data_IF_369045026212
#
_entry.id   IF_369045026212
#
_cell.length_a   1.000
_cell.length_b   1.000
_cell.length_c   1.000
_cell.angle_alpha   90.00
_cell.angle_beta   90.00
_cell.angle_gamma   90.00
#
_symmetry.space_group_name_H-M   'P 1'
#
loop_
_entity.id
_entity.type
_entity.pdbx_description
1 polymer ?
#
# COMPACT_ATOMS: atom_id res chain seq x y z
N UNK A 1 -9.34 0.18 36.13
CA UNK A 1 -8.33 -1.26 35.87
C UNK A 1 -7.38 -0.35 35.80
N UNK A 2 -6.20 -0.55 36.54
CA UNK A 2 -4.67 0.12 36.72
C UNK A 2 -3.75 -0.30 35.58
N UNK A 3 -3.02 0.39 35.06
CA UNK A 3 -1.98 0.27 33.78
C UNK A 3 -1.00 -0.23 34.77
N UNK A 4 -0.04 -1.60 34.24
CA UNK A 4 0.77 -2.19 34.01
C UNK A 4 2.04 -1.12 34.59
N UNK A 5 2.86 -1.05 35.71
CA UNK A 5 3.74 -0.59 36.15
C UNK A 5 4.80 -1.55 36.63
N UNK A 6 5.69 -1.91 35.66
CA UNK A 6 6.65 -2.75 35.94
C UNK A 6 8.09 -2.67 37.19
N UNK A 7 7.75 -1.55 37.42
CA UNK A 7 8.72 -0.79 38.24
C UNK A 7 8.46 -1.12 39.70
N UNK A 8 7.24 -1.32 40.23
CA UNK A 8 6.31 -1.54 41.46
C UNK A 8 5.15 -2.43 41.52
N UNK A 9 4.79 -2.85 40.96
CA UNK A 9 3.87 -4.64 40.70
C UNK A 9 4.45 -5.32 41.06
N UNK A 10 4.24 -6.66 41.95
CA UNK A 10 3.71 -7.61 41.72
C UNK A 10 4.01 -8.57 40.98
N UNK A 11 4.54 -9.09 40.47
CA UNK A 11 4.24 -10.75 39.39
C UNK A 11 2.69 -11.36 39.97
N UNK A 12 2.68 -11.36 41.28
CA UNK A 12 1.07 -11.72 41.74
C UNK A 12 0.00 -11.31 41.50
N UNK A 13 0.21 -10.01 41.13
CA UNK A 13 -0.85 -8.67 40.37
C UNK A 13 -0.71 -8.29 39.77
N UNK A 14 -0.35 -9.54 38.48
CA UNK A 14 -0.06 -8.59 37.02
C UNK A 14 -1.73 -8.95 36.45
N UNK A 15 -2.84 -10.02 36.60
CA UNK A 15 -3.74 -9.98 36.49
C UNK A 15 -4.64 -9.17 36.56
N UNK A 16 -5.46 -8.66 35.21
CA UNK A 16 -6.45 -7.52 35.29
C UNK A 16 -5.61 -6.22 35.48
N UNK A 17 -3.85 -6.02 35.08
CA UNK A 17 -3.89 -4.74 34.37
C UNK A 17 -4.01 -4.45 33.21
N UNK A 18 -4.07 -3.49 32.94
CA UNK A 18 -3.84 -3.00 31.32
C UNK A 18 -2.75 -2.57 31.14
N UNK A 19 -2.30 -3.33 29.52
CA UNK A 19 -1.34 -3.54 28.51
C UNK A 19 -1.44 -2.53 27.53
N UNK A 20 -1.09 -1.27 27.13
CA UNK A 20 -1.19 -1.19 25.77
C UNK A 20 0.43 -0.85 25.26
N UNK A 21 -0.21 -1.77 23.43
CA UNK A 21 1.23 -1.64 22.93
C UNK A 21 0.26 -1.26 21.44
N UNK A 22 0.86 -0.42 20.74
CA UNK A 22 0.50 0.77 19.80
C UNK A 22 -0.73 1.01 20.22
N UNK A 23 -1.74 0.99 19.26
CA UNK A 23 -3.26 2.02 19.29
C UNK A 23 -3.98 0.38 19.96
N UNK A 24 -3.86 -0.75 20.61
CA UNK A 24 -3.79 -1.54 21.39
C UNK A 24 -4.28 -1.47 22.75
N UNK A 25 -5.10 -1.39 23.29
CA UNK A 25 -5.38 -2.04 24.75
C UNK A 25 -5.66 -3.38 25.20
N UNK A 26 -4.58 -4.07 25.92
CA UNK A 26 -4.71 -5.41 26.10
C UNK A 26 -5.25 -5.40 27.92
N UNK A 27 -5.60 -6.83 28.39
CA UNK A 27 -6.09 -7.07 29.78
C UNK A 27 -5.16 -8.00 30.28
N UNK A 28 -4.27 -8.03 30.64
CA UNK A 28 -3.28 -9.20 31.57
C UNK A 28 -4.22 -10.51 31.80
N UNK A 29 -4.28 -11.84 31.19
CA UNK A 29 -5.77 -12.36 32.10
C UNK A 29 -4.61 -13.43 33.00
N UNK A 30 -5.09 -15.03 32.82
CA UNK A 30 -4.75 -16.11 33.34
C UNK A 30 -3.34 -16.53 33.32
N UNK A 31 -2.74 -16.50 34.74
CA UNK A 31 -1.30 -17.58 34.66
C UNK A 31 -0.75 -18.47 34.09
N UNK A 32 0.03 -18.49 33.25
CA UNK A 32 -0.10 -19.54 31.88
C UNK A 32 0.89 -20.47 32.61
N UNK A 33 2.05 -19.97 33.54
CA UNK A 33 2.91 -20.73 34.24
C UNK A 33 4.45 -19.27 34.19
N UNK A 34 5.19 -20.65 34.43
CA UNK A 34 6.80 -19.82 34.45
C UNK A 34 7.77 -20.40 33.56
N UNK A 35 8.67 -19.57 32.86
CA UNK A 35 9.23 -20.30 32.18
C UNK A 35 10.96 -19.79 32.04
N UNK A 36 11.48 -20.50 32.84
CA UNK A 36 12.89 -20.08 33.11
C UNK A 36 13.17 -18.52 34.26
N UNK A 37 13.47 -17.98 33.51
CA UNK A 37 13.39 -16.26 34.23
C UNK A 37 12.35 -15.19 33.94
N UNK A 38 11.13 -16.13 33.18
CA UNK A 38 9.96 -15.51 33.00
C UNK A 38 8.75 -15.68 33.57
N UNK A 39 7.68 -14.86 33.91
CA UNK A 39 6.15 -14.95 34.03
C UNK A 39 5.59 -15.13 33.11
N UNK A 40 4.57 -15.91 32.69
CA UNK A 40 3.52 -15.99 31.69
C UNK A 40 2.26 -15.96 31.44
N UNK A 41 1.91 -14.69 31.02
CA UNK A 41 0.21 -14.51 31.29
C UNK A 41 -0.44 -14.60 30.04
N UNK A 42 -1.60 -14.97 29.52
CA UNK A 42 -2.08 -14.23 28.92
C UNK A 42 -2.32 -13.01 28.55
N UNK A 43 -2.55 -12.81 27.50
CA UNK A 43 -2.66 -11.71 26.91
C UNK A 43 -4.42 -11.07 26.11
N UNK A 44 -5.19 -10.77 26.69
CA UNK A 44 -6.59 -10.12 26.46
C UNK A 44 -6.83 -9.12 25.81
N UNK A 45 -7.32 -9.27 24.65
CA UNK A 45 -7.39 -7.80 23.41
C UNK A 45 -9.03 -7.12 24.05
N UNK A 46 -9.16 -5.92 24.54
CA UNK A 46 -9.88 -5.82 25.47
C UNK A 46 -11.28 -5.67 24.27
N UNK A 47 -11.14 -5.07 22.61
CA UNK A 47 -11.94 -5.04 21.81
C UNK A 47 -12.43 -6.21 21.43
N UNK A 48 -11.48 -7.11 21.04
CA UNK A 48 -11.73 -8.55 20.77
C UNK A 48 -12.67 -9.40 21.62
N UNK A 49 -12.28 -9.25 22.89
CA UNK A 49 -12.80 -9.57 24.17
C UNK A 49 -12.09 -11.35 24.21
N UNK A 50 -10.96 -11.65 23.95
CA UNK A 50 -10.54 -12.83 24.15
C UNK A 50 -8.81 -12.46 23.63
N UNK A 51 -8.05 -13.85 24.15
CA UNK A 51 -6.61 -14.03 24.03
C UNK A 51 -6.68 -13.96 22.57
N UNK A 52 -5.28 -12.86 22.77
CA UNK A 52 -4.93 -12.77 21.28
C UNK A 52 -3.17 -13.38 20.96
N UNK A 53 -2.58 -13.26 22.44
CA UNK A 53 -0.98 -13.30 22.79
C UNK A 53 -0.94 -14.04 24.34
N UNK A 54 0.23 -13.87 24.54
CA UNK A 54 0.99 -14.20 25.68
C UNK A 54 1.92 -13.22 26.25
N UNK A 55 1.56 -12.49 27.05
CA UNK A 55 2.92 -11.44 27.72
C UNK A 55 3.82 -12.49 28.63
N UNK A 56 5.59 -12.48 28.18
CA UNK A 56 6.18 -12.70 29.04
C UNK A 56 7.04 -11.60 29.97
N UNK A 57 6.58 -11.57 30.90
CA UNK A 57 7.47 -10.82 31.91
C UNK A 57 8.89 -11.05 32.09
N UNK A 58 9.60 -10.57 32.52
CA UNK A 58 11.33 -11.41 32.69
C UNK A 58 11.49 -10.88 34.15
N UNK A 59 11.80 -11.51 35.00
CA UNK A 59 12.19 -11.21 36.29
C UNK A 59 13.65 -10.39 36.95
N UNK A 60 14.41 -10.27 36.12
CA UNK A 60 15.43 -9.40 36.28
C UNK A 60 15.06 -8.35 35.07
N UNK A 61 14.51 -7.23 35.08
CA UNK A 61 14.22 -6.53 34.45
C UNK A 61 15.39 -5.47 33.90
N UNK A 62 16.32 -4.75 34.97
CA UNK A 62 17.47 -4.33 34.34
C UNK A 62 18.40 -5.50 33.49
N UNK A 63 18.07 -6.89 33.01
CA UNK A 63 18.76 -7.49 32.27
C UNK A 63 17.47 -7.97 31.21
N UNK A 64 16.82 -7.54 31.01
CA UNK A 64 15.79 -8.05 30.37
C UNK A 64 16.05 -8.08 28.70
N UNK A 65 16.55 -7.15 28.01
CA UNK A 65 16.82 -6.90 27.09
C UNK A 65 17.68 -7.60 26.31
N UNK A 66 18.67 -7.52 27.16
CA UNK A 66 20.20 -8.89 27.03
C UNK A 66 19.55 -10.36 26.95
N UNK A 67 18.55 -10.71 28.32
CA UNK A 67 18.13 -11.88 27.94
C UNK A 67 17.14 -12.48 26.51
N UNK A 68 16.84 -11.23 26.00
CA UNK A 68 15.55 -11.24 25.57
C UNK A 68 16.25 -11.32 24.07
N UNK A 69 17.15 -10.41 23.36
CA UNK A 69 18.18 -10.48 22.59
C UNK A 69 18.80 -12.04 22.34
N UNK A 70 19.52 -12.30 23.23
CA UNK A 70 20.07 -13.77 23.53
C UNK A 70 19.45 -15.00 23.14
N UNK A 71 18.59 -14.91 23.84
CA UNK A 71 17.26 -16.00 23.18
C UNK A 71 16.57 -15.94 21.50
N UNK A 72 16.47 -14.61 21.36
CA UNK A 72 15.87 -13.86 19.82
C UNK A 72 17.21 -14.77 19.11
N UNK A 73 18.54 -14.92 19.77
CA UNK A 73 19.49 -15.27 18.42
C UNK A 73 19.71 -16.43 18.44
N UNK A 74 19.70 -17.26 19.78
CA UNK A 74 19.43 -18.87 19.85
C UNK A 74 18.58 -19.34 19.13
N UNK A 75 16.99 -18.56 18.52
CA UNK A 75 15.70 -19.21 18.27
C UNK A 75 16.58 -19.20 17.31
N UNK A 76 17.14 -18.28 16.19
CA UNK A 76 17.48 -17.87 14.54
C UNK A 76 18.52 -18.98 14.73
N UNK A 77 19.83 -19.21 14.85
CA UNK A 77 20.86 -20.29 15.15
C UNK A 77 20.06 -21.93 14.67
N UNK A 78 19.01 -22.23 15.69
CA UNK A 78 18.08 -23.41 15.63
C UNK A 78 17.50 -23.09 14.17
N UNK A 79 17.15 -22.10 13.72
CA UNK A 79 16.10 -22.32 12.61
C UNK A 79 17.06 -22.39 11.52
N UNK A 80 18.61 -21.79 11.44
CA UNK A 80 19.56 -21.49 10.31
C UNK A 80 20.10 -23.44 10.53
N UNK A 81 19.89 -24.08 11.43
CA UNK A 81 20.07 -25.38 10.88
C UNK A 81 18.83 -26.18 10.34
N UNK A 82 17.89 -25.77 10.46
CA UNK A 82 16.34 -26.07 9.60
C UNK A 82 15.41 -26.51 10.79
N UNK A 83 15.84 -26.34 11.95
CA UNK A 83 15.14 -26.93 13.34
C UNK A 83 13.99 -26.57 13.52
N UNK A 84 12.39 -26.66 13.87
CA UNK A 84 11.17 -26.11 13.84
C UNK A 84 11.56 -25.55 15.29
N UNK A 85 11.42 -23.65 15.09
CA UNK A 85 11.08 -23.10 16.26
C UNK A 85 9.98 -22.81 16.12
N UNK A 86 9.25 -22.43 17.56
CA UNK A 86 7.91 -21.26 17.59
C UNK A 86 8.46 -20.02 16.93
N UNK A 87 7.45 -19.36 16.54
CA UNK A 87 7.62 -17.90 16.12
C UNK A 87 8.28 -16.81 16.97
N UNK A 88 9.30 -16.16 16.63
CA UNK A 88 9.62 -14.92 17.77
C UNK A 88 8.95 -14.35 18.55
N UNK A 89 8.93 -13.90 19.72
CA UNK A 89 8.18 -13.45 20.48
C UNK A 89 8.78 -11.43 19.91
N UNK A 90 8.03 -10.63 20.09
CA UNK A 90 8.71 -9.33 20.01
C UNK A 90 9.07 -8.61 21.12
N UNK A 91 9.74 -7.39 21.12
CA UNK A 91 9.96 -6.84 22.60
C UNK A 91 8.98 -5.57 22.67
N UNK A 92 8.44 -5.46 23.43
CA UNK A 92 8.15 -3.91 23.83
C UNK A 92 8.91 -3.64 25.01
N UNK A 93 8.94 -2.07 24.88
CA UNK A 93 9.32 -1.57 25.76
C UNK A 93 7.87 -0.23 26.67
N UNK A 94 8.03 -0.81 27.38
CA UNK A 94 6.66 0.54 27.96
C UNK A 94 6.53 -0.27 29.55
N UNK A 95 5.73 0.94 29.85
CA UNK A 95 4.94 0.43 31.21
C UNK A 95 6.14 0.16 32.63
N UNK A 96 7.04 0.71 32.35
CA UNK A 96 8.29 1.42 33.06
C UNK A 96 9.52 -0.27 32.77
N UNK A 97 8.99 -1.02 32.28
CA UNK A 97 10.00 -2.29 32.07
C UNK A 97 10.30 -2.79 29.98
N UNK A 98 10.66 -3.77 30.60
CA UNK A 98 10.41 -4.39 28.99
C UNK A 98 10.20 -5.83 29.25
N UNK A 99 9.45 -6.58 28.35
CA UNK A 99 8.65 -7.39 28.13
C UNK A 99 8.19 -8.21 26.88
N UNK A 100 8.20 -9.40 26.83
CA UNK A 100 8.06 -9.97 25.57
C UNK A 100 6.63 -10.29 25.00
N UNK A 101 6.32 -10.14 23.71
CA UNK A 101 5.03 -10.94 23.61
C UNK A 101 4.82 -11.50 22.42
N UNK A 102 4.02 -12.58 22.48
CA UNK A 102 4.15 -13.61 21.71
C UNK A 102 2.92 -13.69 21.05
N UNK A 103 2.70 -13.97 19.36
CA UNK A 103 1.03 -14.53 19.18
C UNK A 103 0.56 -15.67 19.83
N UNK A 104 -0.85 -15.54 20.04
CA UNK A 104 -0.99 -17.05 20.37
C UNK A 104 -2.64 -16.52 21.06
N UNK A 105 -3.41 -17.03 19.89
CA UNK A 105 -4.73 -16.46 19.73
C UNK A 105 -5.40 -17.89 20.04
N UNK A 106 -6.49 -17.89 21.01
CA UNK A 106 -7.11 -18.90 21.41
C UNK A 106 -8.26 -18.88 20.15
N UNK A 107 -8.51 -20.36 19.27
CA UNK A 107 -9.11 -20.49 18.34
C UNK A 107 -10.39 -20.66 18.61
N UNK A 108 -11.97 -20.72 18.44
CA UNK A 108 -12.87 -21.48 18.25
C UNK A 108 -12.86 -22.93 16.58
N UNK A 109 -13.68 -23.67 17.06
CA UNK A 109 -13.91 -24.36 16.15
C UNK A 109 -14.16 -23.87 14.35
N UNK A 110 -14.88 -23.35 14.83
CA UNK A 110 -15.76 -22.16 13.92
C UNK A 110 -13.75 -21.28 12.78
N UNK A 111 -13.77 -20.48 13.66
CA UNK A 111 -12.78 -19.62 13.22
C UNK A 111 -11.81 -21.20 12.60
N UNK A 112 -11.23 -22.00 12.85
CA UNK A 112 -10.52 -23.11 12.34
C UNK A 112 -10.91 -23.88 10.98
N UNK A 113 -12.40 -23.86 10.94
CA UNK A 113 -12.90 -24.43 9.93
C UNK A 113 -13.14 -23.38 8.55
N UNK A 114 -13.18 -22.06 9.24
CA UNK A 114 -13.28 -21.06 8.43
C UNK A 114 -11.88 -20.81 7.57
N UNK A 115 -10.42 -20.38 8.52
CA UNK A 115 -9.29 -21.08 8.21
C UNK A 115 -8.80 -22.10 6.86
N UNK A 116 -9.65 -22.96 6.90
CA UNK A 116 -9.14 -24.59 6.04
C UNK A 116 -10.36 -24.39 5.04
N UNK A 117 -11.63 -23.56 4.93
CA UNK A 117 -12.28 -23.58 3.86
C UNK A 117 -11.33 -22.64 2.97
N UNK A 118 -10.81 -21.21 3.61
CA UNK A 118 -10.20 -20.27 3.07
C UNK A 118 -9.10 -20.65 2.39
N UNK A 119 -8.29 -21.80 3.05
CA UNK A 119 -7.35 -22.21 1.96
C UNK A 119 -7.62 -23.35 1.65
N UNK A 120 -8.75 -23.73 1.61
CA UNK A 120 -9.06 -24.88 -0.15
C UNK A 120 -9.76 -24.14 -0.76
N UNK A 121 -10.05 -22.64 -0.97
CA UNK A 121 -10.19 -21.61 -2.07
C UNK A 121 -12.48 -21.91 -1.88
N UNK A 122 -13.03 -22.54 -1.11
CA UNK A 122 -14.09 -22.83 -0.79
C UNK A 122 -14.82 -21.62 -0.47
N UNK A 123 -14.56 -20.53 -0.76
CA UNK A 123 -15.12 -18.72 -0.42
C UNK A 123 -16.25 -18.64 0.33
N UNK A 124 -17.28 -19.24 -0.63
CA UNK A 124 -18.59 -19.07 -0.31
C UNK A 124 -18.85 -19.80 1.45
N UNK A 125 -18.81 -20.80 1.27
CA UNK A 125 -18.55 -21.53 2.76
C UNK A 125 -17.69 -20.48 3.72
N UNK A 126 -16.68 -20.14 3.95
CA UNK A 126 -15.77 -19.29 4.44
C UNK A 126 -16.57 -17.99 4.80
N UNK A 127 -17.19 -17.53 4.23
CA UNK A 127 -17.98 -16.12 3.84
C UNK A 127 -19.24 -16.42 5.14
N UNK A 128 -19.70 -17.33 4.82
CA UNK A 128 -21.48 -17.63 5.30
C UNK A 128 -20.43 -18.16 6.79
N UNK A 129 -19.62 -18.49 7.52
CA UNK A 129 -19.05 -18.83 8.51
C UNK A 129 -18.20 -17.16 9.55
N UNK A 130 -17.99 -16.43 8.58
CA UNK A 130 -17.27 -14.59 8.70
C UNK A 130 -18.63 -14.09 8.98
N UNK A 131 -19.93 -14.18 8.69
CA UNK A 131 -20.96 -13.41 8.64
C UNK A 131 -21.60 -13.92 10.04
N UNK A 132 -21.69 -15.25 10.65
CA UNK A 132 -21.77 -15.56 11.69
C UNK A 132 -20.84 -15.30 12.94
N UNK A 133 -19.79 -15.22 12.42
CA UNK A 133 -18.67 -14.51 14.09
C UNK A 133 -19.12 -12.96 13.96
N UNK A 134 -19.36 -12.92 13.03
CA UNK A 134 -19.29 -10.69 12.59
C UNK A 134 -20.85 -10.77 13.42
N UNK A 135 -21.76 -11.51 13.11
CA UNK A 135 -23.44 -10.93 13.74
C UNK A 135 -22.89 -11.40 15.80
N UNK A 136 -22.14 -12.43 15.76
CA UNK A 136 -21.90 -12.43 17.36
C UNK A 136 -20.76 -11.28 17.68
N UNK A 137 -20.03 -11.26 16.94
CA UNK A 137 -19.04 -10.19 17.43
C UNK A 137 -18.63 -9.46 16.27
N UNK A 138 -18.80 -8.14 16.32
CA UNK A 138 -18.32 -7.35 14.97
C UNK A 138 -17.19 -6.78 14.98
N UNK A 139 -16.36 -7.43 16.09
CA UNK A 139 -14.94 -6.79 16.49
C UNK A 139 -14.13 -8.29 16.46
N UNK A 140 -14.58 -9.33 15.80
CA UNK A 140 -13.95 -10.24 15.51
C UNK A 140 -13.00 -10.05 14.36
N UNK A 141 -11.44 -9.54 14.56
CA UNK A 141 -10.97 -9.86 13.31
C UNK A 141 -10.45 -10.74 12.67
N UNK A 142 -9.85 -11.52 13.39
CA UNK A 142 -10.35 -13.25 12.19
C UNK A 142 -11.28 -13.16 11.01
N UNK A 143 -12.33 -12.82 11.49
CA UNK A 143 -13.60 -12.74 10.52
C UNK A 143 -13.35 -12.09 9.58
N UNK A 144 -12.79 -10.87 10.24
CA UNK A 144 -12.55 -9.51 9.19
C UNK A 144 -11.47 -10.04 8.18
N UNK A 145 -10.00 -10.54 8.45
CA UNK A 145 -9.02 -10.58 7.44
C UNK A 145 -9.72 -12.11 6.91
N UNK A 146 -10.31 -12.51 6.94
CA UNK A 146 -10.67 -13.79 6.49
C UNK A 146 -12.03 -13.24 4.84
N UNK A 147 -12.83 -12.43 5.37
CA UNK A 147 -13.53 -11.17 4.71
C UNK A 147 -12.61 -10.54 3.68
N UNK A 148 -11.78 -9.93 3.91
CA UNK A 148 -10.56 -9.58 2.94
C UNK A 148 -9.96 -10.15 2.12
N UNK A 149 -9.45 -11.52 2.75
CA UNK A 149 -9.25 -12.68 1.94
C UNK A 149 -10.17 -12.99 0.77
N UNK A 150 -11.57 -13.43 1.46
CA UNK A 150 -12.30 -13.72 0.28
C UNK A 150 -13.09 -12.34 -0.71
N UNK A 151 -12.57 -11.29 -0.20
CA UNK A 151 -13.12 -10.18 -1.46
C UNK A 151 -11.76 -9.39 -1.99
N UNK A 152 -10.79 -9.81 -1.80
CA UNK A 152 -9.66 -9.71 -2.43
C UNK A 152 -9.10 -10.82 -3.16
N UNK A 153 -9.54 -12.14 -3.43
CA UNK A 153 -9.93 -13.19 -4.32
C UNK A 153 -10.63 -12.96 -5.29
N UNK A 154 -11.77 -12.34 -4.73
CA UNK A 154 -13.08 -12.01 -5.67
C UNK A 154 -12.80 -10.70 -6.19
N UNK A 155 -11.31 -10.36 -6.30
CA UNK A 155 -11.19 -8.82 -7.49
C UNK A 155 -11.86 -7.71 -6.85
N UNK A 156 -12.64 -7.72 -5.56
CA UNK A 156 -12.84 -6.07 -5.07
C UNK A 156 -11.37 -5.80 -4.02
N UNK A 157 -10.47 -4.98 -4.46
CA UNK A 157 -9.04 -4.90 -3.65
C UNK A 157 -9.54 -3.44 -2.52
N UNK A 158 -10.02 -2.61 -3.00
CA UNK A 158 -10.23 -1.45 -2.04
C UNK A 158 -11.35 -2.08 -0.87
N UNK A 159 -12.46 -2.57 -1.12
CA UNK A 159 -13.24 -3.39 -0.16
C UNK A 159 -12.48 -4.22 0.93
N UNK A 160 -11.25 -5.25 0.40
CA UNK A 160 -10.49 -6.02 1.04
C UNK A 160 -9.73 -5.36 1.62
N UNK A 161 -8.98 -3.81 1.22
CA UNK A 161 -8.38 -2.74 2.32
C UNK A 161 -8.81 -2.49 2.97
N UNK A 162 -10.13 -1.96 3.55
CA UNK A 162 -10.99 -1.71 4.09
C UNK A 162 -11.56 -2.52 5.26
N UNK A 163 -11.84 -3.64 4.76
CA UNK A 163 -11.76 -5.05 5.64
C UNK A 163 -10.48 -5.38 6.19
N UNK A 164 -9.46 -5.14 5.82
CA UNK A 164 -7.76 -5.41 6.68
C UNK A 164 -7.17 -4.35 7.26
N UNK A 165 -7.58 -3.29 7.33
CA UNK A 165 -7.84 -2.25 7.86
C UNK A 165 -8.58 -1.79 9.02
N UNK A 166 -9.79 -2.46 8.72
CA UNK A 166 -10.82 -2.66 9.80
C UNK A 166 -9.76 -3.64 11.10
N UNK A 167 -9.96 -4.65 10.65
CA UNK A 167 -8.97 -5.89 11.58
C UNK A 167 -8.03 -5.36 12.07
N UNK A 168 -6.94 -4.83 11.92
CA UNK A 168 -5.78 -4.18 11.93
C UNK A 168 -5.81 -2.72 12.95
N UNK A 169 -7.01 -2.39 12.98
CA UNK A 169 -7.63 -1.30 14.01
C UNK A 169 -8.17 -2.35 15.45
N UNK A 170 -8.61 -3.13 14.77
CA UNK A 170 -8.63 -4.39 16.19
C UNK A 170 -7.40 -4.71 17.00
N UNK A 171 -6.63 -5.25 16.23
CA UNK A 171 -5.74 -6.21 16.37
C UNK A 171 -4.57 -5.85 15.86
N UNK A 172 -3.71 -5.27 16.09
CA UNK A 172 -2.24 -4.58 15.12
C UNK A 172 -1.49 -5.25 15.62
N UNK A 173 -1.31 -6.21 16.79
CA UNK A 173 -0.24 -6.87 16.69
C UNK A 173 0.68 -8.11 16.41
N UNK A 174 -0.28 -8.46 15.50
CA UNK A 174 -0.68 -9.96 14.87
C UNK A 174 0.06 -9.70 13.09
N UNK A 175 1.16 -10.78 13.17
CA UNK A 175 1.51 -11.21 11.67
C UNK A 175 0.38 -11.01 10.80
N UNK A 176 -0.55 -11.84 11.24
CA UNK A 176 -1.76 -12.07 9.99
C UNK A 176 -2.45 -11.11 9.82
N UNK A 177 -3.16 -10.30 10.54
CA UNK A 177 -3.75 -9.03 10.14
C UNK A 177 -2.53 -7.87 9.19
N UNK A 178 -1.23 -7.84 9.45
CA UNK A 178 -0.37 -7.36 8.91
C UNK A 178 -0.03 -7.95 7.28
N UNK A 179 -0.04 -8.98 7.46
CA UNK A 179 0.38 -9.74 5.67
C UNK A 179 -0.75 -9.68 5.03
N UNK A 180 -1.89 -10.34 5.37
CA UNK A 180 -3.55 -9.76 5.04
C UNK A 180 -3.50 -8.30 4.40
N UNK A 181 -3.16 -7.11 5.25
CA UNK A 181 -3.17 -5.73 5.45
C UNK A 181 -1.95 -5.51 3.90
N UNK A 182 -0.83 -5.94 3.81
CA UNK A 182 0.12 -5.59 2.44
C UNK A 182 -0.25 -6.33 1.34
N UNK A 183 -0.60 -7.47 1.45
CA UNK A 183 -1.86 -8.36 0.25
C UNK A 183 -2.58 -7.45 -0.42
N UNK A 184 -3.20 -6.99 -0.01
CA UNK A 184 -4.65 -6.02 -0.16
C UNK A 184 -4.17 -4.73 -0.19
N UNK A 185 -3.16 -3.90 0.12
CA UNK A 185 -2.71 -2.75 -0.06
C UNK A 185 -1.68 -3.32 -1.24
N UNK A 186 -1.35 -4.01 -1.43
CA UNK A 186 -0.33 -4.36 -3.16
C UNK A 186 -1.64 -4.53 -3.84
N UNK A 187 -2.63 -5.50 -3.95
CA UNK A 187 -3.71 -5.31 -4.93
C UNK A 187 -4.74 -4.07 -5.18
N UNK A 188 -4.62 -2.95 -4.36
CA UNK A 188 -5.14 -2.20 -4.32
C UNK A 188 -4.57 -0.71 -4.83
N UNK A 189 -2.96 -1.37 -4.81
CA UNK A 189 -2.24 -0.09 -5.46
C UNK A 189 -1.96 0.90 -4.32
N UNK A 190 -2.09 0.68 -3.26
CA UNK A 190 -2.25 1.88 -1.71
C UNK A 190 -0.24 1.46 -1.03
N UNK A 191 0.52 1.58 -2.17
CA UNK A 191 1.67 1.24 -1.58
C UNK A 191 2.24 1.84 -0.06
N UNK A 192 1.67 3.20 0.03
CA UNK A 192 2.17 3.75 1.48
C UNK A 192 1.49 2.84 2.62
N UNK A 193 0.21 1.78 2.61
CA UNK A 193 0.05 1.53 3.43
C UNK A 193 0.85 0.28 3.12
N UNK A 194 0.98 -0.35 2.02
CA UNK A 194 1.98 -1.87 2.07
C UNK A 194 3.75 -1.81 2.78
N UNK A 195 4.20 -0.44 2.27
CA UNK A 195 5.12 -0.01 3.19
C UNK A 195 5.49 -0.11 4.60
N UNK A 196 4.48 0.94 5.09
CA UNK A 196 4.04 1.34 6.63
C UNK A 196 3.99 -0.28 7.44
N UNK A 197 3.64 -1.31 6.82
CA UNK A 197 2.89 -2.43 7.49
C UNK A 197 4.59 -3.48 7.23
N UNK A 198 5.04 -3.70 6.28
CA UNK A 198 6.44 -4.19 5.86
C UNK A 198 7.25 -3.83 6.81
N UNK A 199 7.63 -2.43 7.33
CA UNK A 199 8.58 -1.83 8.09
C UNK A 199 8.42 -2.24 9.44
N UNK A 200 6.59 -2.31 9.61
CA UNK A 200 6.35 -2.40 11.22
C UNK A 200 6.49 -4.19 11.58
N UNK A 201 6.03 -4.55 10.58
CA UNK A 201 6.65 -6.49 10.63
C UNK A 201 8.14 -6.53 10.71
N UNK A 202 8.94 -5.88 10.09
CA UNK A 202 10.06 -6.41 9.96
C UNK A 202 10.67 -5.91 11.13
N UNK A 203 10.17 -4.40 11.66
CA UNK A 203 10.73 -4.25 13.03
C UNK A 203 10.61 -5.04 14.04
N UNK A 204 9.05 -5.36 14.48
CA UNK A 204 8.57 -6.38 15.25
C UNK A 204 9.50 -7.98 15.10
N UNK A 205 8.96 -8.39 13.88
CA UNK A 205 9.81 -9.93 13.22
C UNK A 205 11.17 -9.74 12.66
N UNK A 206 12.20 -9.10 12.75
CA UNK A 206 13.49 -9.47 11.97
C UNK A 206 14.05 -10.15 11.04
N UNK A 207 13.60 -11.82 11.88
CA UNK A 207 14.11 -12.85 11.60
C UNK A 207 12.94 -13.55 10.57
N UNK A 208 11.65 -13.30 10.48
CA UNK A 208 10.50 -13.38 9.80
C UNK A 208 11.03 -13.11 8.29
N UNK A 209 11.32 -13.84 7.40
CA UNK A 209 10.98 -13.55 6.21
C UNK A 209 10.10 -13.93 5.20
N UNK A 210 8.74 -14.35 5.48
CA UNK A 210 7.59 -14.95 5.16
C UNK A 210 7.11 -14.29 4.07
N UNK A 211 7.39 -12.99 3.98
CA UNK A 211 6.64 -11.97 3.37
C UNK A 211 8.03 -11.16 2.62
N UNK A 212 9.03 -11.25 2.27
CA UNK A 212 10.06 -10.77 1.25
C UNK A 212 9.45 -11.09 -0.08
N UNK A 213 9.04 -12.42 -0.62
CA UNK A 213 8.42 -12.59 -1.87
C UNK A 213 7.19 -11.47 -2.23
N UNK A 214 6.53 -10.57 -0.89
CA UNK A 214 6.03 -9.58 -1.05
C UNK A 214 6.35 -8.47 -1.50
N UNK A 215 6.89 -8.01 -0.77
CA UNK A 215 7.95 -6.72 -1.01
C UNK A 215 8.70 -6.48 -2.32
N UNK A 216 8.66 -7.86 -2.39
CA UNK A 216 9.98 -7.92 -3.85
C UNK A 216 8.63 -7.70 -4.97
N UNK A 217 7.64 -8.23 -4.78
CA UNK A 217 6.35 -8.41 -5.76
C UNK A 217 6.07 -6.79 -6.34
N UNK A 218 5.54 -6.21 -4.40
CA UNK A 218 5.83 -4.15 -4.59
C UNK A 218 6.84 -4.13 -5.53
N UNK A 219 8.09 -4.12 -5.31
CA UNK A 219 9.09 -3.48 -6.09
C UNK A 219 8.88 -3.58 -7.22
N UNK A 220 8.62 -4.34 -8.04
CA UNK A 220 8.16 -4.65 -9.34
C UNK A 220 7.77 -4.12 -10.02
N UNK A 221 5.97 -3.93 -9.18
CA UNK A 221 4.58 -3.36 -9.65
C UNK A 221 5.31 -2.11 -9.71
N UNK A 222 5.95 -1.38 -8.75
CA UNK A 222 6.09 0.19 -9.29
C UNK A 222 7.54 0.35 -9.66
N UNK A 223 8.42 -0.58 -10.06
CA UNK A 223 9.51 -0.40 -11.74
C UNK A 223 10.37 0.01 -10.80
N UNK A 224 10.42 -0.27 -9.43
CA UNK A 224 11.89 -0.73 -8.87
C UNK A 224 12.28 -1.99 -7.89
N UNK A 225 12.60 -2.95 -9.08
CA UNK A 225 12.92 -4.12 -8.72
C UNK A 225 14.53 -4.50 -8.59
N UNK A 226 15.14 -3.72 -8.65
CA UNK A 226 16.75 -3.69 -8.08
C UNK A 226 16.93 -3.47 -6.48
N UNK A 227 15.90 -2.64 -5.70
CA UNK A 227 15.76 -2.80 -4.66
C UNK A 227 14.81 -4.18 -3.68
N UNK A 228 14.70 -5.09 -4.18
CA UNK A 228 14.23 -6.17 -4.01
C UNK A 228 15.37 -7.46 -3.89
N UNK A 229 16.69 -6.83 -4.67
CA UNK A 229 17.91 -7.67 -5.14
C UNK A 229 18.59 -8.11 -3.56
N UNK A 230 18.12 -7.54 -2.23
CA UNK A 230 18.59 -7.76 -1.19
C UNK A 230 17.80 -8.74 0.22
N UNK A 231 17.00 -9.00 -0.50
CA UNK A 231 15.51 -9.69 -0.16
C UNK A 231 15.76 -11.32 0.32
N UNK A 232 15.12 -11.81 0.93
CA UNK A 232 15.33 -13.55 0.95
C UNK A 232 14.26 -14.24 0.51
N UNK A 233 14.41 -14.60 -1.18
CA UNK A 233 13.16 -14.85 -2.09
C UNK A 233 13.02 -16.31 -1.94
N UNK A 234 12.33 -17.03 -2.40
CA UNK A 234 11.96 -17.69 -2.78
C UNK A 234 12.28 -18.14 -4.30
N UNK A 235 12.85 -19.30 -4.80
CA UNK A 235 13.28 -19.67 -5.78
C UNK A 235 12.63 -19.30 -6.97
N UNK A 236 11.07 -19.34 -6.82
CA UNK A 236 10.26 -18.55 -8.01
C UNK A 236 10.23 -17.16 -7.88
N UNK A 237 10.05 -16.50 -7.19
CA UNK A 237 10.54 -14.94 -7.00
C UNK A 237 11.67 -14.94 -7.52
N UNK A 238 12.49 -15.25 -6.64
CA UNK A 238 13.89 -14.82 -7.08
C UNK A 238 14.22 -14.65 -8.78
N UNK A 239 13.54 -15.98 -9.38
CA UNK A 239 13.37 -15.97 -11.32
C UNK A 239 13.28 -15.14 -11.59
N UNK A 240 11.95 -14.49 -11.50
CA UNK A 240 11.04 -13.58 -11.52
C UNK A 240 11.26 -12.17 -11.62
N UNK A 241 12.20 -12.07 -10.37
CA UNK A 241 12.97 -10.81 -10.00
C UNK A 241 14.12 -10.66 -10.90
N UNK A 242 14.86 -11.38 -11.45
CA UNK A 242 16.02 -11.45 -12.51
C UNK A 242 15.67 -10.83 -13.75
N UNK A 243 14.66 -11.70 -14.33
CA UNK A 243 13.85 -11.53 -15.69
C UNK A 243 13.65 -9.68 -15.49
N UNK A 244 12.78 -9.39 -14.39
CA UNK A 244 12.42 -7.90 -14.37
C UNK A 244 13.70 -6.77 -14.06
N UNK A 245 14.27 -6.98 -13.29
CA UNK A 245 15.99 -6.17 -13.48
C UNK A 245 16.45 -6.50 -14.58
N UNK A 246 16.71 -7.48 -15.25
CA UNK A 246 17.30 -7.44 -16.65
C UNK A 246 16.51 -6.54 -17.34
N UNK A 247 15.04 -6.95 -17.96
CA UNK A 247 14.01 -6.04 -18.55
C UNK A 247 14.23 -4.58 -18.52
N UNK A 248 14.28 -4.18 -17.11
CA UNK A 248 14.67 -2.28 -16.88
C UNK A 248 15.55 -2.27 -17.04
N UNK A 249 16.93 -2.83 -16.94
CA UNK A 249 18.27 -2.11 -17.35
C UNK A 249 18.32 -2.27 -19.08
N UNK A 250 17.44 -3.21 -19.55
CA UNK A 250 17.50 -3.12 -21.28
C UNK A 250 17.03 -1.85 -21.42
N UNK A 251 15.41 -1.26 -21.13
CA UNK A 251 14.72 0.35 -21.07
C UNK A 251 15.44 1.17 -20.59
N UNK A 252 15.85 0.91 -19.75
CA UNK A 252 16.78 2.04 -19.18
C UNK A 252 18.16 2.94 -20.30
N UNK A 253 18.57 1.69 -20.86
CA UNK A 253 20.04 1.65 -22.11
C UNK A 253 19.06 2.38 -23.52
N UNK A 254 17.84 1.62 -23.57
CA UNK A 254 17.13 2.40 -24.65
C UNK A 254 16.79 3.73 -24.51
N UNK A 255 16.78 4.10 -23.37
CA UNK A 255 16.22 5.61 -23.12
C UNK A 255 17.37 6.54 -23.37
N UNK A 256 18.43 6.09 -22.53
CA UNK A 256 20.27 6.42 -22.09
C UNK A 256 20.50 6.81 -23.53
N UNK A 257 20.60 6.44 -24.50
CA UNK A 257 21.15 6.45 -25.63
C UNK A 257 20.11 7.12 -26.50
N UNK A 258 19.35 6.54 -26.75
CA UNK A 258 18.17 7.70 -27.93
C UNK A 258 17.25 8.53 -27.35
N UNK A 259 16.87 8.68 -26.43
CA UNK A 259 15.53 9.56 -26.03
C UNK A 259 16.48 11.31 -26.01
N UNK A 260 15.63 12.23 -25.99
CA UNK A 260 16.03 13.73 -25.55
C UNK A 260 14.48 14.24 -25.55
N UNK A 261 14.62 15.28 -24.69
CA UNK A 261 13.87 16.13 -24.10
C UNK A 261 13.43 17.26 -24.83
N UNK A 262 13.71 17.29 -26.39
CA UNK A 262 13.41 18.34 -27.27
C UNK A 262 11.75 17.95 -27.45
N UNK A 263 11.16 19.80 -27.89
CA UNK A 263 9.93 19.68 -28.22
C UNK A 263 9.96 19.94 -29.96
N UNK A 264 10.48 19.31 -30.43
CA UNK A 264 10.56 19.20 -32.06
C UNK A 264 9.48 18.30 -32.79
N UNK A 265 8.94 18.68 -33.82
CA UNK A 265 8.02 17.26 -34.77
C UNK A 265 8.72 16.04 -34.84
N UNK A 266 10.45 16.36 -35.24
CA UNK A 266 11.09 15.11 -36.07
C UNK A 266 11.92 14.11 -34.90
N UNK A 267 11.69 15.34 -33.42
CA UNK A 267 11.85 14.57 -32.11
C UNK A 267 10.76 13.49 -31.36
N UNK A 268 9.67 14.38 -31.53
CA UNK A 268 8.71 13.59 -31.28
C UNK A 268 8.14 12.27 -31.74
N UNK A 269 8.35 12.45 -33.45
CA UNK A 269 8.08 11.01 -33.76
C UNK A 269 9.48 10.32 -33.54
N UNK A 270 10.45 10.77 -33.54
CA UNK A 270 11.64 9.57 -32.83
C UNK A 270 11.29 9.09 -31.55
N UNK A 271 10.96 10.14 -30.83
CA UNK A 271 11.04 9.98 -29.50
C UNK A 271 9.60 8.86 -28.84
N UNK A 272 8.59 8.74 -29.78
CA UNK A 272 7.58 8.30 -29.79
C UNK A 272 7.95 6.76 -30.12
N UNK A 273 8.96 6.53 -30.98
CA UNK A 273 9.54 5.19 -31.29
C UNK A 273 10.51 4.66 -30.15
N UNK A 274 10.93 5.23 -29.60
CA UNK A 274 11.86 5.33 -28.53
C UNK A 274 11.18 4.13 -27.31
N UNK A 275 10.34 5.26 -27.20
CA UNK A 275 9.58 5.37 -25.92
C UNK A 275 8.30 3.89 -26.13
N UNK A 276 8.04 3.32 -27.12
CA UNK A 276 7.09 2.44 -27.50
C UNK A 276 8.23 1.26 -27.58
N UNK A 277 9.33 1.50 -28.17
CA UNK A 277 10.04 0.55 -27.43
C UNK A 277 10.60 0.03 -25.85
N UNK A 278 10.88 0.71 -25.50
CA UNK A 278 11.47 1.16 -24.10
C UNK A 278 10.24 0.30 -22.90
N UNK A 279 8.80 1.04 -23.57
CA UNK A 279 7.77 0.52 -22.79
C UNK A 279 7.48 -0.68 -22.69
N UNK A 280 7.58 -1.36 -23.48
CA UNK A 280 8.09 -3.32 -24.07
C UNK A 280 8.43 -3.81 -23.98
N UNK A 281 9.82 -2.84 -23.13
CA UNK A 281 10.68 -3.73 -22.92
C UNK A 281 10.61 -3.74 -21.11
N UNK A 282 10.37 -2.75 -20.72
CA UNK A 282 9.73 -2.66 -19.22
C UNK A 282 8.66 -1.11 -19.12
N UNK A 283 7.54 -1.81 -18.92
CA UNK A 283 5.75 -0.79 -18.88
C UNK A 283 6.19 -0.09 -17.23
N UNK A 284 6.57 -1.09 -16.44
CA UNK A 284 6.46 -0.81 -15.02
C UNK A 284 7.17 0.83 -14.86
N UNK A 285 8.64 1.14 -15.69
CA UNK A 285 9.31 2.15 -15.34
C UNK A 285 8.55 3.22 -14.66
N UNK A 286 8.02 4.07 -14.26
CA UNK A 286 7.06 5.52 -14.34
C UNK A 286 7.90 6.54 -15.02
N UNK A 287 9.61 6.71 -15.33
CA UNK A 287 9.88 7.64 -16.31
C UNK A 287 9.13 7.23 -17.85
N UNK A 288 9.29 6.06 -18.08
CA UNK A 288 9.04 5.49 -19.53
C UNK A 288 7.72 5.73 -19.76
N UNK A 289 6.54 4.76 -19.11
CA UNK A 289 5.39 4.98 -18.89
C UNK A 289 4.80 6.43 -18.97
N UNK A 290 5.18 7.23 -18.33
CA UNK A 290 4.87 8.63 -18.32
C UNK A 290 5.07 9.47 -19.63
N UNK A 291 6.43 9.91 -19.68
CA UNK A 291 6.45 9.98 -21.31
C UNK A 291 6.44 9.30 -22.29
N UNK A 292 6.11 8.00 -22.75
CA UNK A 292 5.35 7.11 -23.25
C UNK A 292 3.38 7.56 -23.59
N UNK A 293 3.01 7.87 -22.71
CA UNK A 293 1.68 8.13 -22.39
C UNK A 293 1.65 9.75 -22.86
N UNK A 294 2.13 11.01 -22.69
CA UNK A 294 2.45 12.00 -22.66
C UNK A 294 2.79 12.48 -24.56
N UNK A 295 3.02 11.59 -25.00
CA UNK A 295 4.04 11.47 -26.59
C UNK A 295 2.52 11.33 -27.22
N UNK A 296 2.15 10.03 -26.86
CA UNK A 296 0.94 9.58 -27.49
C UNK A 296 -0.65 10.74 -27.35
N UNK A 297 -0.62 11.16 -26.36
CA UNK A 297 -1.78 12.19 -26.20
C UNK A 297 -1.01 13.94 -26.93
N UNK A 298 -0.22 13.86 -26.89
CA UNK A 298 0.21 14.97 -28.10
C UNK A 298 0.27 14.46 -29.79
N UNK A 299 0.63 13.21 -30.06
CA UNK A 299 0.11 12.53 -31.29
C UNK A 299 -1.42 12.05 -31.80
N UNK A 300 -1.98 12.92 -30.43
CA UNK A 300 -3.59 12.74 -30.55
C UNK A 300 -4.06 11.09 -30.59
N UNK A 301 -3.57 10.00 -29.71
CA UNK A 301 -3.64 8.73 -29.38
C UNK A 301 -4.46 8.92 -27.85
N UNK A 302 -6.01 9.50 -27.75
CA UNK A 302 -6.09 9.91 -26.38
C UNK A 302 -6.04 8.91 -25.84
N UNK A 303 -7.12 7.52 -25.93
CA UNK A 303 -6.70 6.48 -25.24
C UNK A 303 -5.92 5.31 -25.21
N UNK A 304 -4.97 5.63 -25.71
CA UNK A 304 -3.40 5.09 -25.68
C UNK A 304 -3.10 5.69 -24.58
N UNK A 305 -2.90 7.07 -24.59
CA UNK A 305 -2.40 7.85 -24.12
C UNK A 305 -2.90 7.71 -22.27
N UNK A 306 -4.58 7.59 -22.38
CA UNK A 306 -4.98 6.91 -20.95
C UNK A 306 -4.69 5.80 -20.49
N UNK A 307 -4.79 5.13 -21.34
CA UNK A 307 -4.53 3.43 -20.80
C UNK A 307 -3.12 3.12 -20.33
N UNK A 308 -1.80 3.87 -20.83
CA UNK A 308 -0.63 3.99 -20.23
C UNK A 308 -0.52 4.89 -18.51
N UNK A 309 -1.20 5.82 -19.11
CA UNK A 309 -0.94 6.57 -17.76
C UNK A 309 -1.76 6.12 -16.55
N UNK A 310 -3.04 5.55 -16.54
CA UNK A 310 -3.54 4.92 -15.64
C UNK A 310 -3.42 4.11 -14.66
N UNK A 311 -2.24 3.32 -15.47
CA UNK A 311 -1.15 2.56 -15.11
C UNK A 311 -0.63 2.78 -13.52
N UNK A 312 -0.11 4.11 -13.75
CA UNK A 312 0.89 5.16 -13.26
C UNK A 312 0.48 5.74 -12.35
N UNK A 313 -0.76 6.30 -12.11
CA UNK A 313 -1.26 7.07 -11.22
C UNK A 313 -1.18 6.67 -10.05
N UNK A 314 -1.58 5.03 -9.57
CA UNK A 314 -0.64 4.70 -7.94
C UNK A 314 0.28 5.05 -7.65
N UNK A 315 1.38 4.91 -8.58
CA UNK A 315 2.65 5.18 -8.58
C UNK A 315 3.39 6.22 -8.40
N UNK A 316 2.49 7.52 -9.11
CA UNK A 316 3.09 8.99 -8.87
C UNK A 316 3.13 9.32 -7.77
N UNK A 317 3.78 10.68 -7.02
CA UNK A 317 3.70 11.23 -6.05
C UNK A 317 2.15 11.38 -5.27
N UNK A 318 1.48 10.92 -4.41
CA UNK A 318 0.11 11.96 -4.11
C UNK A 318 -0.38 13.37 -4.96
N UNK A 319 0.83 14.14 -4.39
CA UNK A 319 0.53 15.45 -4.37
C UNK A 319 0.24 15.98 -5.67
N UNK A 320 0.79 15.11 -6.54
CA UNK A 320 1.22 15.66 -8.35
C UNK A 320 -0.38 14.20 -9.30
N UNK A 321 -1.20 13.64 -8.25
CA UNK A 321 -1.95 12.50 -9.17
C UNK A 321 -3.09 13.15 -9.86
N UNK A 322 -3.37 14.84 -9.16
CA UNK A 322 -4.13 15.75 -10.00
C UNK A 322 -3.83 16.33 -11.18
N UNK A 323 -2.67 15.97 -11.71
CA UNK A 323 -2.23 16.82 -12.85
C UNK A 323 -2.57 15.25 -13.80
N UNK A 324 -2.45 14.28 -13.53
CA UNK A 324 -2.46 13.07 -14.42
C UNK A 324 -4.05 12.93 -14.68
N UNK A 325 -4.82 13.24 -13.33
CA UNK A 325 -5.88 13.06 -14.04
C UNK A 325 -6.48 14.08 -14.88
N UNK A 326 -5.97 15.00 -14.78
CA UNK A 326 -6.23 16.38 -16.03
C UNK A 326 -5.89 15.98 -17.67
N UNK A 327 -4.49 14.88 -17.26
CA UNK A 327 -3.69 14.97 -18.37
C UNK A 327 -4.65 13.45 -19.61
N UNK A 328 -5.03 12.65 -18.85
CA UNK A 328 -5.76 11.27 -19.06
C UNK A 328 -6.87 12.29 -19.34
N UNK A 329 -7.95 12.85 -18.86
CA UNK A 329 -9.04 14.04 -19.20
C UNK A 329 -8.84 14.32 -20.57
N UNK A 330 -7.56 14.77 -21.10
CA UNK A 330 -7.39 15.26 -22.22
C UNK A 330 -7.54 14.72 -22.95
N UNK A 331 -6.85 13.05 -22.92
CA UNK A 331 -6.40 12.57 -24.10
C UNK A 331 -8.15 11.67 -24.17
N UNK A 332 -8.99 11.30 -22.90
CA UNK A 332 -10.21 11.15 -23.35
C UNK A 332 -10.97 11.80 -24.26
N UNK A 333 -10.72 13.63 -23.87
CA UNK A 333 -11.15 14.50 -24.31
C UNK A 333 -11.08 14.77 -26.04
N UNK A 334 -9.60 14.40 -26.30
CA UNK A 334 -9.31 14.60 -28.08
C UNK A 334 -9.87 13.03 -28.77
N UNK A 335 -10.24 12.06 -28.00
CA UNK A 335 -11.02 10.98 -28.53
C UNK A 335 -12.36 11.11 -28.23
N UNK A 336 -12.73 12.24 -27.99
CA UNK A 336 -14.73 12.94 -28.11
C UNK A 336 -15.38 12.03 -27.20
N UNK A 337 -14.57 11.28 -26.01
CA UNK A 337 -15.10 10.60 -24.90
C UNK A 337 -15.59 11.25 -23.58
N UNK A 338 -16.27 12.46 -24.60
CA UNK A 338 -16.54 13.30 -23.26
C UNK A 338 -17.36 13.19 -21.57
N UNK A 339 -17.73 12.32 -21.46
CA UNK A 339 -18.17 11.61 -20.50
C UNK A 339 -17.33 11.40 -19.19
N UNK A 340 -16.38 10.25 -20.27
CA UNK A 340 -15.56 9.72 -19.02
C UNK A 340 -14.16 10.87 -19.16
N UNK A 341 -13.56 11.71 -19.81
CA UNK A 341 -13.17 13.54 -19.36
C UNK A 341 -13.74 13.87 -18.60
N UNK A 342 -15.17 14.50 -18.94
CA UNK A 342 -15.67 14.78 -17.41
C UNK A 342 -15.71 14.32 -15.78
N UNK A 343 -15.43 12.97 -15.63
CA UNK A 343 -15.39 12.32 -14.63
C UNK A 343 -14.06 12.28 -14.53
N UNK A 344 -13.59 12.57 -15.07
CA UNK A 344 -11.33 12.91 -14.24
C UNK A 344 -11.38 14.28 -13.89
N UNK A 345 -11.66 15.01 -14.90
CA UNK A 345 -11.66 16.65 -14.52
C UNK A 345 -12.49 16.11 -13.46
N UNK A 346 -13.86 16.18 -12.93
CA UNK A 346 -13.78 16.17 -11.70
C UNK A 346 -13.54 15.34 -10.49
N UNK A 347 -13.03 14.39 -10.83
CA UNK A 347 -11.71 13.32 -10.00
C UNK A 347 -10.95 15.14 -9.61
N UNK A 348 -10.13 15.13 -10.67
CA UNK A 348 -8.76 16.40 -10.42
C UNK A 348 -9.64 17.53 -10.12
N UNK A 349 -10.80 17.74 -9.29
CA UNK A 349 -11.04 19.06 -8.90
C UNK A 349 -11.14 18.74 -7.53
N UNK A 350 -11.43 17.11 -7.00
CA UNK A 350 -11.74 16.83 -5.66
C UNK A 350 -10.40 17.01 -5.18
N UNK A 351 -9.22 16.32 -5.41
CA UNK A 351 -7.70 16.37 -5.37
C UNK A 351 -7.07 17.54 -5.19
N UNK A 352 -7.91 18.77 -6.02
CA UNK A 352 -7.25 20.20 -5.61
C UNK A 352 -7.75 20.62 -4.65
N UNK A 353 -8.66 20.17 -4.38
CA UNK A 353 -9.31 20.26 -2.98
C UNK A 353 -9.76 21.99 -3.26
N UNK A 354 -10.95 22.28 -1.98
CA UNK A 354 -11.89 23.71 -2.18
C UNK A 354 -10.20 24.71 -1.52
N UNK A 355 -9.40 24.95 -2.03
CA UNK A 355 -8.00 26.03 -1.75
C UNK A 355 -8.64 27.12 -2.80
N UNK A 356 -7.51 28.31 -2.39
CA UNK A 356 -7.53 29.10 -3.72
C UNK A 356 -6.70 28.97 -5.07
N UNK A 357 -7.21 27.76 -5.83
CA UNK A 357 -6.49 27.65 -6.78
C UNK A 357 -5.87 28.62 -7.54
N UNK A 358 -4.69 28.89 -7.97
CA UNK A 358 -4.21 29.64 -8.93
C UNK A 358 -4.03 29.14 -10.29
N UNK A 359 -4.35 29.93 -11.81
CA UNK A 359 -3.73 29.12 -12.42
C UNK A 359 -2.73 28.32 -12.80
N UNK A 360 -1.19 28.78 -11.86
CA UNK A 360 -0.39 27.94 -12.03
C UNK A 360 -0.71 26.43 -11.17
N UNK A 361 -1.50 26.39 -10.68
CA UNK A 361 -1.91 25.18 -10.04
C UNK A 361 -2.14 24.01 -10.84
N UNK A 362 -2.78 24.53 -12.03
CA UNK A 362 -3.45 23.69 -13.24
C UNK A 362 -2.81 23.05 -14.24
N UNK A 363 -2.66 22.08 -14.35
CA UNK A 363 -2.29 21.12 -15.60
C UNK A 363 -1.74 21.65 -16.50
N UNK A 364 -0.84 22.29 -17.29
CA UNK A 364 -0.91 22.66 -18.78
C UNK A 364 -1.19 21.89 -19.53
N UNK A 365 -0.57 22.26 -20.92
CA UNK A 365 -0.39 20.70 -22.11
C UNK A 365 0.96 20.10 -22.20
N UNK A 366 0.33 18.97 -21.58
CA UNK A 366 2.01 18.22 -21.17
C UNK A 366 3.30 17.67 -22.39
N UNK A 367 4.20 18.33 -22.14
CA UNK A 367 5.54 17.90 -23.00
C UNK A 367 6.23 16.47 -22.49
N UNK A 368 7.01 16.78 -21.75
CA UNK A 368 7.92 15.90 -20.93
C UNK A 368 7.90 15.44 -19.60
N UNK A 369 8.07 14.48 -19.04
CA UNK A 369 8.17 14.38 -17.99
C UNK A 369 9.98 14.67 -17.71
N UNK A 370 10.34 15.04 -16.59
CA UNK A 370 11.72 15.98 -16.69
C UNK A 370 12.30 15.11 -15.06
N UNK A 371 12.67 14.01 -15.06
CA UNK A 371 12.95 12.95 -13.49
C UNK A 371 13.89 13.83 -12.66
N UNK A 372 14.71 14.43 -12.85
CA UNK A 372 15.70 15.62 -12.57
C UNK A 372 14.89 16.28 -11.51
N UNK A 373 13.63 17.17 -11.93
CA UNK A 373 12.61 17.87 -11.27
C UNK A 373 11.42 17.26 -10.68
N UNK A 374 11.15 15.74 -10.79
CA UNK A 374 9.90 15.39 -10.63
C UNK A 374 8.84 15.48 -11.35
N UNK A 375 9.00 16.39 -12.32
CA UNK A 375 7.89 17.35 -12.80
C UNK A 375 8.01 17.65 -14.18
N UNK A 376 6.60 17.28 -14.42
CA UNK A 376 6.12 17.69 -16.13
C UNK A 376 6.15 19.15 -16.44
N UNK A 377 7.24 19.21 -17.46
CA UNK A 377 7.19 20.39 -18.83
C UNK A 377 5.88 20.62 -19.75
N UNK A 378 5.55 21.70 -19.38
CA UNK A 378 3.99 22.01 -19.86
C UNK A 378 4.64 22.96 -20.99
N UNK A 379 3.98 22.96 -21.82
CA UNK A 379 3.59 23.70 -22.83
C UNK A 379 2.59 25.31 -22.19
N UNK A 380 2.38 26.72 -22.13
CA UNK A 380 1.80 27.09 -22.13
C UNK A 380 0.27 27.65 -23.34
N UNK A 381 -0.35 27.11 -23.50
CA UNK A 381 -0.97 27.52 -24.82
C UNK A 381 -2.82 26.72 -24.27
N UNK A 382 -3.30 27.67 -25.11
CA UNK A 382 -5.13 27.39 -25.13
C UNK A 382 -5.58 25.88 -25.14
N UNK A 383 -4.79 25.40 -25.56
CA UNK A 383 -5.25 24.01 -25.97
C UNK A 383 -5.98 22.89 -24.83
N UNK A 384 -5.45 22.95 -23.39
CA UNK A 384 -6.29 22.60 -22.59
C UNK A 384 -7.83 23.00 -22.12
N UNK A 385 -7.99 24.39 -21.81
CA UNK A 385 -8.40 25.19 -21.94
C UNK A 385 -9.85 24.80 -23.00
N UNK A 386 -9.79 25.07 -24.14
CA UNK A 386 -10.49 24.10 -25.26
C UNK A 386 -11.53 23.52 -25.17
N UNK A 387 -10.42 22.02 -24.84
CA UNK A 387 -10.43 20.90 -24.74
C UNK A 387 -11.62 20.91 -23.27
N UNK A 388 -11.32 21.22 -22.48
CA UNK A 388 -12.39 21.25 -21.35
C UNK A 388 -14.01 22.11 -21.74
N UNK A 389 -13.63 23.24 -22.38
CA UNK A 389 -14.88 24.02 -22.85
C UNK A 389 -15.96 23.21 -23.26
N UNK A 390 -14.93 21.90 -24.79
CA UNK A 390 -15.49 20.97 -25.08
C UNK A 390 -16.35 20.53 -24.28
N UNK A 391 -15.90 19.69 -23.68
CA UNK A 391 -16.15 18.70 -22.70
C UNK A 391 -17.58 19.01 -21.61
N UNK A 392 -17.05 20.60 -21.46
CA UNK A 392 -18.36 21.16 -20.77
C UNK A 392 -19.59 21.37 -21.32
N UNK A 393 -19.62 22.10 -22.96
CA UNK A 393 -20.73 22.01 -23.72
C UNK A 393 -21.39 20.43 -24.17
N UNK A 394 -20.88 19.66 -24.21
CA UNK A 394 -20.75 18.19 -24.25
C UNK A 394 -22.19 17.53 -23.30
N UNK A 395 -21.29 17.42 -21.97
CA UNK A 395 -21.91 16.88 -20.89
C UNK A 395 -23.76 17.77 -20.54
N UNK A 396 -23.67 18.91 -20.91
CA UNK A 396 -24.30 19.84 -20.52
C UNK A 396 -24.49 20.56 -19.14
N UNK A 397 -25.34 21.75 -19.16
CA UNK A 397 -25.17 22.39 -18.34
C UNK A 397 -25.58 22.12 -16.71
N UNK A 398 -26.62 21.61 -16.78
CA UNK A 398 -27.15 20.90 -15.55
C UNK A 398 -26.10 19.70 -15.09
N UNK A 399 -25.51 19.06 -15.55
CA UNK A 399 -24.54 18.16 -14.93
C UNK A 399 -23.08 18.36 -14.55
N UNK A 400 -23.03 19.23 -14.69
CA UNK A 400 -21.63 20.10 -14.35
C UNK A 400 -21.76 20.61 -13.23
N UNK A 401 -20.67 20.17 -12.30
CA UNK A 401 -20.50 20.61 -10.78
C UNK A 401 -20.05 21.96 -10.67
N UNK A 402 -20.12 23.27 -10.01
CA UNK A 402 -19.78 24.43 -9.86
C UNK A 402 -18.39 24.74 -10.33
N UNK A 403 -17.51 23.70 -9.87
CA UNK A 403 -16.21 23.26 -9.10
C UNK A 403 -15.47 22.72 -10.27
N UNK A 404 -16.25 22.24 -11.00
CA UNK A 404 -14.85 21.78 -12.19
C UNK A 404 -15.58 23.01 -13.34
N UNK A 405 -16.95 24.46 -13.66
CA UNK A 405 -16.73 25.49 -14.22
C UNK A 405 -16.10 26.27 -13.41
N UNK A 406 -15.82 26.55 -12.49
CA UNK A 406 -14.74 27.75 -11.96
C UNK A 406 -13.24 27.23 -11.92
N UNK A 407 -13.29 26.28 -12.43
CA UNK A 407 -11.74 25.34 -12.99
C UNK A 407 -11.73 25.76 -14.10
N UNK A 408 -12.14 25.51 -15.18
CA UNK A 408 -12.44 25.60 -16.02
C UNK A 408 -12.50 27.28 -16.46
N UNK A 409 -12.84 28.13 -15.99
CA UNK A 409 -12.62 29.45 -15.91
C UNK A 409 -11.53 29.90 -15.32
N UNK A 410 -10.55 29.12 -14.84
CA UNK A 410 -9.35 29.61 -14.24
C UNK A 410 -8.26 29.09 -15.50
N UNK A 411 -8.56 28.27 -16.29
CA UNK A 411 -7.69 27.77 -17.89
C UNK A 411 -8.19 28.37 -18.68
N UNK A 412 -9.27 29.74 -18.20
CA UNK A 412 -9.46 30.55 -19.65
C UNK A 412 -8.83 32.20 -19.26
N UNK A 413 -8.29 32.50 -17.84
CA UNK A 413 -7.55 33.25 -17.22
C UNK A 413 -5.83 32.74 -17.55
N UNK A 414 -4.87 31.57 -17.63
CA UNK A 414 -4.03 31.10 -17.55
C UNK A 414 -3.48 31.99 -18.63
N UNK A 415 -2.25 32.32 -18.83
CA UNK A 415 -1.45 33.02 -19.72
C UNK A 415 -0.98 32.13 -20.58
N UNK A 416 -1.66 32.63 -21.93
CA UNK A 416 -0.82 31.31 -23.24
C UNK A 416 -0.27 32.92 -23.58
N UNK A 417 1.20 32.78 -24.21
CA UNK A 417 1.98 33.40 -24.68
C UNK A 417 0.80 34.13 -26.11
N UNK A 418 1.06 35.32 -26.30
CA UNK A 418 0.27 35.22 -26.93
C UNK A 418 0.18 35.01 -28.60
N UNK A 419 0.01 34.05 -29.67
CA UNK A 419 0.17 33.82 -30.69
C UNK A 419 1.21 34.50 -31.48
#
# INVERSE_FOLDING_TARGET
>A
MTDLDLTVDDPEEFEGRVVRIDDAEYEIGRYLGEGGERFVHELVNRRFGRGTHAILILRNQPKAVEIATSAREALQQLRDVGMPTIHDPFLVRAHGGVFEVREGVDRTDAEVRMERLTQAGQLDEAWAITEELLAANPDNFLALITQATVRGRGGDAFEALDLALSALRIEPNTRACKVITMQCALAANAFRTFWWQYEDLRAKWPNDRSFDDLAASAHMTVGTPEKALDLELSEKVAEVLRREVAAKQAADEVMRTTFTLRDTPEDNERNRGVLAQAYRLYAYSPNIAINYGLVLLRSGEGRAAFEVLSRIVPVVQPRRQYEFYGYMAFGLAVDEDWPAAYRLLDVMTRRLGDNDIQPADLPGWPLWWADSEAAVICARTHRPFRLIAQVLRQVGADQVRPEVRAMALLYAQHPANPE
#
